data_IF_629809912527
#
_entry.id   IF_629809912527
#
_cell.length_a   1.000
_cell.length_b   1.000
_cell.length_c   1.000
_cell.angle_alpha   90.00
_cell.angle_beta   90.00
_cell.angle_gamma   90.00
#
_symmetry.space_group_name_H-M   'P 1'
#
loop_
_entity.id
_entity.type
_entity.pdbx_description
1 polymer ?
#
# COMPACT_ATOMS: atom_id res chain seq x y z
N UNK A 1 17.80 0.36 11.87
CA UNK A 1 17.28 0.28 10.31
C UNK A 1 16.25 -0.58 10.12
N UNK A 2 15.74 -0.64 9.88
CA UNK A 2 13.96 -1.47 8.94
C UNK A 2 14.51 -2.67 8.79
N UNK A 3 14.47 -4.16 8.65
CA UNK A 3 14.63 -5.23 8.56
C UNK A 3 14.18 -5.35 6.73
N UNK A 4 15.34 -5.37 5.96
CA UNK A 4 14.71 -6.18 4.69
C UNK A 4 13.21 -6.59 4.32
N UNK A 5 12.92 -7.90 5.49
CA UNK A 5 11.96 -8.68 5.49
C UNK A 5 10.96 -8.03 5.67
N UNK A 6 11.23 -6.97 6.98
CA UNK A 6 9.85 -6.35 7.39
C UNK A 6 9.14 -5.59 6.11
N UNK A 7 10.79 -4.67 5.77
CA UNK A 7 9.96 -3.87 4.26
C UNK A 7 9.18 -4.90 3.06
N UNK A 8 9.61 -6.18 2.77
CA UNK A 8 8.69 -6.37 2.05
C UNK A 8 7.19 -7.37 2.39
N UNK A 9 7.34 -8.00 4.24
CA UNK A 9 5.87 -7.86 4.42
C UNK A 9 5.13 -6.95 4.75
N UNK A 10 5.55 -5.63 5.27
CA UNK A 10 4.61 -4.40 5.22
C UNK A 10 3.94 -3.71 3.48
N UNK A 11 5.32 -4.40 2.44
CA UNK A 11 4.66 -3.84 1.55
C UNK A 11 3.60 -4.86 0.59
N UNK A 12 3.75 -6.32 0.98
CA UNK A 12 2.85 -6.99 0.51
C UNK A 12 1.49 -7.05 1.46
N UNK A 13 1.45 -6.43 2.78
CA UNK A 13 0.60 -6.41 3.24
C UNK A 13 -0.37 -4.81 2.70
N UNK A 14 0.32 -3.64 2.13
CA UNK A 14 0.21 -2.36 1.77
C UNK A 14 -0.97 -2.93 0.66
N UNK A 15 -0.37 -3.44 -0.23
CA UNK A 15 -0.96 -4.35 -1.51
C UNK A 15 -2.80 -4.95 -1.16
N UNK A 16 -2.49 -5.55 -0.15
CA UNK A 16 -3.49 -6.29 0.25
C UNK A 16 -4.64 -5.43 0.37
N UNK A 17 -4.26 -4.37 1.23
CA UNK A 17 -5.07 -3.35 1.54
C UNK A 17 -5.67 -2.31 1.14
N UNK A 18 -4.82 -2.14 -0.11
CA UNK A 18 -5.23 -1.21 -1.75
C UNK A 18 -6.45 -2.51 -1.97
N UNK A 19 -6.16 -3.58 -2.21
CA UNK A 19 -6.96 -3.94 -3.45
C UNK A 19 -8.42 -4.30 -2.25
N UNK A 20 -8.20 -4.73 -1.14
CA UNK A 20 -9.81 -4.46 -0.57
C UNK A 20 -10.32 -3.47 -0.18
N UNK A 21 -9.75 -2.60 0.00
CA UNK A 21 -10.58 -1.04 0.04
C UNK A 21 -10.75 -0.58 -1.31
N UNK A 22 -10.30 -0.73 -2.25
CA UNK A 22 -10.33 -0.48 -3.67
C UNK A 22 -11.71 -1.40 -4.36
N UNK A 23 -11.72 -2.48 -3.55
CA UNK A 23 -12.98 -3.43 -3.96
C UNK A 23 -14.15 -3.20 -3.00
N UNK A 24 -13.81 -2.53 -1.41
CA UNK A 24 -15.36 -2.35 -0.99
C UNK A 24 -15.56 -0.70 -1.63
N UNK A 25 -14.57 0.06 -1.68
CA UNK A 25 -15.03 1.77 -2.29
C UNK A 25 -15.91 1.16 -3.73
N UNK A 26 -15.43 0.41 -4.44
CA UNK A 26 -16.76 0.10 -5.77
C UNK A 26 -17.88 -0.53 -5.21
N UNK A 27 -18.01 -1.60 -4.62
CA UNK A 27 -19.27 -1.96 -3.63
C UNK A 27 -19.70 -0.88 -3.34
N UNK A 28 -19.72 -0.20 -2.28
CA UNK A 28 -20.04 0.97 -1.62
C UNK A 28 -20.38 2.24 -2.57
N UNK A 29 -19.61 2.34 -3.91
CA UNK A 29 -20.42 2.91 -4.89
C UNK A 29 -21.36 2.39 -5.68
N UNK A 30 -21.40 1.10 -6.00
CA UNK A 30 -22.37 0.69 -6.48
C UNK A 30 -23.64 0.58 -6.15
N UNK A 31 -23.63 -0.05 -4.39
CA UNK A 31 -24.75 -0.12 -3.69
C UNK A 31 -25.22 1.10 -3.55
N UNK A 32 -25.07 2.43 -3.44
CA UNK A 32 -25.30 4.02 -3.20
C UNK A 32 -25.36 4.01 -1.33
N UNK A 33 -24.52 3.72 -0.98
CA UNK A 33 -24.04 3.76 0.24
C UNK A 33 -23.31 5.00 0.46
N UNK A 34 -23.43 5.88 1.35
CA UNK A 34 -23.10 7.01 1.33
C UNK A 34 -21.71 7.61 1.86
N UNK A 35 -21.01 6.18 2.51
CA UNK A 35 -19.63 6.21 2.83
C UNK A 35 -18.48 5.53 2.29
N UNK A 36 -19.25 5.39 1.19
CA UNK A 36 -18.38 5.23 0.09
C UNK A 36 -16.82 5.02 -0.04
N UNK A 37 -17.00 6.79 0.23
CA UNK A 37 -15.46 7.41 0.20
C UNK A 37 -14.38 7.60 0.90
N UNK A 38 -15.02 6.88 1.98
CA UNK A 38 -13.79 6.59 3.19
C UNK A 38 -12.61 5.39 3.04
N UNK A 39 -13.59 4.40 2.07
CA UNK A 39 -12.46 3.31 1.56
C UNK A 39 -11.66 3.84 0.63
N UNK A 40 -11.79 5.00 -0.22
CA UNK A 40 -11.16 5.03 -1.43
C UNK A 40 -9.96 6.40 -0.79
N UNK A 41 -10.50 7.07 -0.10
CA UNK A 41 -8.94 7.85 1.29
C UNK A 41 -8.37 6.60 1.76
N UNK A 42 -8.72 5.56 2.87
CA UNK A 42 -7.99 4.48 2.78
C UNK A 42 -6.71 4.28 1.76
N UNK A 43 -7.42 3.99 1.20
CA UNK A 43 -6.87 3.02 -0.42
C UNK A 43 -5.48 3.88 -0.65
N UNK A 44 -5.70 5.32 -0.86
CA UNK A 44 -4.82 6.63 -1.65
C UNK A 44 -4.01 6.19 -0.46
N UNK A 45 -3.69 6.58 0.93
CA UNK A 45 -3.30 6.39 1.78
C UNK A 45 -2.38 5.34 2.37
N UNK A 46 -2.79 3.68 1.94
CA UNK A 46 -2.12 2.65 1.40
C UNK A 46 -1.18 2.66 0.23
N UNK A 47 -1.53 3.41 -0.60
CA UNK A 47 -0.92 3.57 -1.94
C UNK A 47 0.38 4.64 -1.93
N UNK A 48 -0.09 5.84 -0.84
CA UNK A 48 1.83 5.97 -0.47
C UNK A 48 2.14 5.66 0.57
N UNK A 49 2.09 5.08 1.10
CA UNK A 49 2.84 3.98 1.97
C UNK A 49 3.05 2.88 1.38
N UNK A 50 2.69 2.17 0.22
CA UNK A 50 3.33 1.50 -0.65
C UNK A 50 4.28 1.62 -1.55
N UNK A 51 4.26 3.31 -1.77
CA UNK A 51 5.44 4.15 -2.80
C UNK A 51 6.30 4.26 -1.93
N UNK A 52 6.01 4.46 -0.26
CA UNK A 52 7.85 4.92 0.35
C UNK A 52 8.17 3.76 0.57
N UNK A 53 7.51 2.71 0.53
CA UNK A 53 8.05 1.34 1.16
C UNK A 53 9.05 0.36 -0.30
N UNK A 54 8.84 1.29 -1.36
CA UNK A 54 9.13 0.91 -2.68
C UNK A 54 10.58 1.59 -2.88
N UNK A 55 10.36 2.61 -2.41
CA UNK A 55 11.63 3.71 -2.45
C UNK A 55 12.63 3.32 -2.07
N UNK A 56 12.32 2.47 -0.32
CA UNK A 56 13.13 2.10 0.36
C UNK A 56 13.63 0.95 0.07
N UNK A 57 12.80 -0.19 -0.36
CA UNK A 57 13.46 -1.29 -1.13
C UNK A 57 14.76 -1.08 -2.05
N UNK A 58 14.30 -0.28 -2.94
CA UNK A 58 15.14 0.24 -4.23
C UNK A 58 16.24 1.00 -3.73
N UNK A 59 16.62 1.46 -2.87
CA UNK A 59 17.08 2.51 -1.92
C UNK A 59 18.34 1.44 -1.37
N UNK A 60 17.75 0.21 -1.00
CA UNK A 60 18.54 -0.46 -0.44
C UNK A 60 19.55 -1.42 -0.77
N UNK A 61 18.57 -2.24 -2.44
CA UNK A 61 19.49 -2.95 -3.25
C UNK A 61 20.48 -2.37 -3.90
N UNK A 62 20.32 -1.40 -4.42
CA UNK A 62 20.98 0.04 -4.70
C UNK A 62 22.72 0.05 -3.91
N UNK A 63 22.28 -0.24 -2.68
CA UNK A 63 23.67 -0.09 -1.80
C UNK A 63 24.15 -1.26 -1.02
N UNK A 64 23.15 -2.59 -1.82
CA UNK A 64 24.12 -4.13 -2.05
C UNK A 64 24.70 -4.16 -2.62
N UNK A 65 24.19 -3.60 -4.15
CA UNK A 65 25.06 -3.84 -5.53
C UNK A 65 26.11 -3.07 -5.57
N UNK A 66 26.33 -2.10 -4.68
CA UNK A 66 27.89 -1.22 -4.39
C UNK A 66 28.79 -2.07 -3.82
N UNK A 67 28.78 -2.81 -3.11
CA UNK A 67 29.13 -3.95 -2.14
C UNK A 67 29.72 -5.41 -3.15
#
# INVERSE_FOLDING_TARGET
MRSFGSLMISTICSIILIIWNAYSFYVGFTMGHTYYWVNGIAAVIFFLFFIVNMREICKKNYRTSEQ
#
